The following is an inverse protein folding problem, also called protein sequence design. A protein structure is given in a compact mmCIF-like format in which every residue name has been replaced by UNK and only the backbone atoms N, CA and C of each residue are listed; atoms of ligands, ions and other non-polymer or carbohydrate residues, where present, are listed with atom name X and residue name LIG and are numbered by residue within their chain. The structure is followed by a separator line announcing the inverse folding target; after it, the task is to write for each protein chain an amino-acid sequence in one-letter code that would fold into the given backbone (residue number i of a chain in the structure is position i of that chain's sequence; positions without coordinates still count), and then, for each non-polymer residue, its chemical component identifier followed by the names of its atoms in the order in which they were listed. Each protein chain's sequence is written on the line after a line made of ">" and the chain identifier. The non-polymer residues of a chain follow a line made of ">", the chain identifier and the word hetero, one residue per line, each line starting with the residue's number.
data_IF_192314808337
#
_entry.id   IF_192314808337
#
_cell.length_a   1.000
_cell.length_b   1.000
_cell.length_c   1.000
_cell.angle_alpha   90.00
_cell.angle_beta   90.00
_cell.angle_gamma   90.00
#
_symmetry.space_group_name_H-M   'P 1'
#
loop_
_entity.id
_entity.type
_entity.pdbx_description
1 polymer ?
#
# COMPACT_ATOMS: atom_id res chain seq x y z
N UNK A 1 3.58 7.92 -13.38
CA UNK A 1 4.44 7.79 -14.73
C UNK A 1 4.52 6.25 -13.99
N UNK A 2 3.44 5.28 -14.90
CA UNK A 2 3.25 3.83 -14.37
C UNK A 2 4.60 3.46 -15.59
N UNK A 3 5.20 2.26 -15.18
CA UNK A 3 6.66 1.75 -15.94
C UNK A 3 7.44 2.11 -15.68
N UNK A 4 7.90 2.95 -14.56
CA UNK A 4 8.91 3.74 -14.39
C UNK A 4 10.37 2.77 -13.95
N UNK A 5 11.02 3.40 -14.45
CA UNK A 5 12.69 2.86 -13.74
C UNK A 5 12.90 3.41 -12.67
N UNK A 6 12.03 3.98 -11.61
CA UNK A 6 12.26 4.30 -10.23
C UNK A 6 12.59 3.72 -9.28
N UNK A 7 13.81 3.52 -8.57
CA UNK A 7 13.65 2.56 -7.83
C UNK A 7 13.48 2.98 -6.33
N UNK A 8 13.11 4.01 -6.38
CA UNK A 8 12.68 5.05 -4.99
C UNK A 8 12.07 6.30 -5.72
N UNK A 9 10.94 6.69 -4.59
CA UNK A 9 10.53 8.14 -4.93
C UNK A 9 11.49 9.27 -4.08
N UNK A 10 12.28 10.23 -4.64
CA UNK A 10 13.67 10.58 -4.12
C UNK A 10 13.07 11.79 -3.16
N UNK A 11 13.81 11.93 -1.73
CA UNK A 11 13.61 12.82 -0.76
C UNK A 11 13.70 14.87 -1.39
N UNK A 12 13.82 14.37 -2.29
CA UNK A 12 13.83 15.79 -2.92
C UNK A 12 13.17 16.66 -3.51
N UNK A 13 12.11 16.46 -2.99
CA UNK A 13 10.60 16.89 -3.52
C UNK A 13 10.03 17.27 -2.36
N UNK A 14 10.12 18.61 -2.55
CA UNK A 14 9.53 19.42 -0.68
C UNK A 14 8.13 19.59 -1.22
N UNK A 15 6.98 19.41 -0.71
CA UNK A 15 5.74 20.20 -0.65
C UNK A 15 5.33 19.22 -1.65
N UNK A 16 3.74 18.37 -1.62
CA UNK A 16 2.94 18.04 -2.76
C UNK A 16 2.19 18.38 -2.27
N UNK A 17 1.50 19.11 -1.49
CA UNK A 17 0.33 19.66 -1.22
C UNK A 17 -0.68 19.43 -2.12
N UNK A 18 -0.55 19.97 -3.32
CA UNK A 18 -1.56 19.69 -4.25
C UNK A 18 -1.59 18.24 -5.15
N UNK A 19 -0.48 17.59 -4.93
CA UNK A 19 -0.80 16.38 -5.19
C UNK A 19 -1.89 15.49 -4.84
N UNK A 20 -2.88 15.15 -5.74
CA UNK A 20 -3.92 14.50 -5.61
C UNK A 20 -3.63 12.86 -5.89
N UNK A 21 -2.54 12.32 -6.89
CA UNK A 21 -2.66 11.28 -7.44
C UNK A 21 -1.52 10.78 -7.92
N UNK A 22 -1.09 9.62 -7.33
CA UNK A 22 0.46 8.85 -7.91
C UNK A 22 -0.41 7.48 -8.29
N UNK A 23 0.26 7.13 -9.51
CA UNK A 23 0.34 6.47 -10.40
C UNK A 23 1.73 5.55 -10.68
N UNK A 24 2.02 4.60 -9.93
CA UNK A 24 3.37 4.60 -10.49
C UNK A 24 3.18 2.89 -10.26
N UNK A 25 1.97 2.30 -11.23
CA UNK A 25 1.74 1.02 -11.30
C UNK A 25 2.52 0.07 -12.86
N UNK A 26 2.96 -0.49 -11.97
CA UNK A 26 3.92 -1.57 -13.40
C UNK A 26 5.49 -1.04 -13.47
N UNK A 27 5.45 -0.21 -12.18
CA UNK A 27 7.32 -0.10 -11.81
C UNK A 27 8.13 -0.74 -11.33
N UNK A 28 8.64 -2.25 -12.08
CA UNK A 28 9.10 -3.50 -11.79
C UNK A 28 10.46 -3.32 -10.93
N UNK A 29 11.03 -1.66 -10.84
CA UNK A 29 12.23 -1.49 -10.28
C UNK A 29 11.98 -0.82 -9.11
N UNK A 30 11.02 -0.98 -8.32
CA UNK A 30 10.20 0.15 -7.20
C UNK A 30 10.36 -0.86 -6.34
N UNK A 31 11.59 -0.24 -5.77
CA UNK A 31 11.48 -1.56 -4.47
C UNK A 31 10.98 -0.89 -2.85
N UNK A 32 10.73 0.52 -2.86
CA UNK A 32 10.07 0.64 -1.66
C UNK A 32 9.11 2.37 -1.79
N UNK A 33 8.21 2.46 -0.99
CA UNK A 33 7.50 4.04 -1.44
C UNK A 33 8.07 4.63 0.04
N UNK A 34 8.32 6.02 -0.47
CA UNK A 34 9.21 6.45 0.85
C UNK A 34 8.11 7.28 2.19
N UNK A 35 8.56 8.23 2.74
CA UNK A 35 7.63 9.23 3.54
C UNK A 35 6.88 9.95 2.87
N UNK A 36 5.71 9.78 2.62
CA UNK A 36 4.42 10.52 1.88
C UNK A 36 3.91 11.71 2.97
N UNK A 37 4.46 11.77 3.96
CA UNK A 37 3.94 12.85 5.02
C UNK A 37 4.18 14.78 4.47
N UNK A 38 4.56 14.94 2.95
CA UNK A 38 4.98 15.85 2.93
C UNK A 38 3.62 15.88 1.55
N UNK A 39 2.77 14.72 1.08
CA UNK A 39 2.21 14.74 0.31
C UNK A 39 0.96 14.64 0.71
N UNK A 40 -0.33 15.55 1.75
CA UNK A 40 -0.98 14.94 3.00
C UNK A 40 -2.60 15.18 2.13
N UNK A 41 -2.24 15.00 0.61
CA UNK A 41 -3.78 15.64 -0.15
C UNK A 41 -3.81 14.03 -0.99
N UNK A 42 -3.52 13.56 -0.82
CA UNK A 42 -3.19 12.33 -1.79
C UNK A 42 -4.71 11.57 -1.75
N UNK A 43 -5.55 10.98 -2.68
CA UNK A 43 -6.77 10.62 -2.77
C UNK A 43 -6.63 9.23 -3.59
N UNK A 44 -5.57 9.32 -4.45
CA UNK A 44 -5.50 7.88 -5.37
C UNK A 44 -4.16 7.27 -5.47
N UNK A 45 -4.03 6.64 -5.07
CA UNK A 45 -2.50 5.67 -4.73
C UNK A 45 -2.31 4.20 -6.02
N UNK A 46 -1.95 4.57 -6.78
CA UNK A 46 -1.80 3.05 -7.76
C UNK A 46 -0.50 2.78 -7.71
N UNK A 47 -0.43 1.48 -7.22
CA UNK A 47 0.82 0.90 -6.72
C UNK A 47 0.83 -1.20 -7.43
N UNK A 48 -0.28 -0.78 -8.05
CA UNK A 48 -0.32 -2.59 -9.03
C UNK A 48 0.71 -2.95 -9.89
N UNK A 49 1.16 -4.16 -9.48
CA UNK A 49 1.93 -4.69 -10.72
C UNK A 49 3.42 -4.62 -9.98
N UNK A 50 3.57 -3.69 -9.10
CA UNK A 50 5.27 -3.46 -8.57
C UNK A 50 5.82 -4.83 -8.13
N UNK A 51 6.16 -5.62 -8.74
CA UNK A 51 6.86 -6.74 -8.38
C UNK A 51 7.64 -7.16 -7.59
N UNK A 52 8.76 -6.11 -7.28
CA UNK A 52 9.99 -5.96 -6.66
C UNK A 52 9.60 -4.80 -5.51
N UNK A 53 8.48 -4.59 -5.52
CA UNK A 53 8.18 -3.89 -4.19
C UNK A 53 8.38 -4.59 -3.05
N UNK A 54 8.93 -3.67 -1.78
CA UNK A 54 9.12 -4.59 -0.57
C UNK A 54 8.35 -4.35 0.40
N UNK A 55 8.86 -2.71 0.39
CA UNK A 55 8.19 -1.25 1.25
C UNK A 55 7.19 -0.53 0.97
N UNK A 56 5.96 0.01 2.08
CA UNK A 56 5.72 0.44 1.93
C UNK A 56 5.53 1.41 3.30
N UNK A 57 5.77 2.81 3.35
CA UNK A 57 6.28 3.97 4.42
C UNK A 57 5.44 3.73 5.34
N UNK A 58 5.35 3.77 6.50
CA UNK A 58 4.02 3.96 7.74
C UNK A 58 2.59 5.31 7.17
N UNK A 59 3.39 6.32 6.87
CA UNK A 59 2.64 7.82 5.85
C UNK A 59 1.70 7.61 5.36
N UNK A 60 1.40 6.35 4.78
CA UNK A 60 0.10 5.99 3.46
C UNK A 60 -0.69 5.82 4.51
N UNK A 61 -0.76 5.11 5.71
CA UNK A 61 -1.84 5.33 6.81
C UNK A 61 -1.61 6.34 7.56
N UNK A 62 -1.35 7.54 7.09
CA UNK A 62 -1.76 8.78 7.78
C UNK A 62 -2.57 9.43 7.10
N UNK A 63 -2.67 8.92 5.74
CA UNK A 63 -3.61 9.89 4.72
C UNK A 63 -4.75 9.75 4.43
N UNK A 64 -5.25 10.81 5.35
CA UNK A 64 -6.65 10.80 5.79
C UNK A 64 -7.84 11.46 4.81
N UNK A 65 -7.27 11.35 3.28
CA UNK A 65 -8.05 11.78 2.32
C UNK A 65 -7.79 10.60 1.19
N UNK A 66 -7.43 9.58 1.24
CA UNK A 66 -7.33 8.45 0.95
C UNK A 66 -8.68 7.76 -0.42
N UNK A 67 -9.18 7.70 -1.01
CA UNK A 67 -9.99 6.81 -1.65
C UNK A 67 -9.91 5.95 -2.60
N UNK A 68 -8.65 5.77 -2.97
CA UNK A 68 -8.18 4.50 -3.51
C UNK A 68 -6.42 4.09 -3.37
N UNK A 69 -6.23 2.68 -2.92
CA UNK A 69 -5.21 2.15 -2.64
C UNK A 69 -5.30 1.00 -3.28
N UNK A 70 -4.22 0.75 -4.63
CA UNK A 70 -4.21 0.00 -5.41
C UNK A 70 -3.14 -0.78 -5.42
N UNK A 71 -2.94 -2.39 -4.56
CA UNK A 71 -1.49 -2.63 -4.48
C UNK A 71 -1.49 -4.11 -5.21
N UNK A 72 -2.39 -4.35 -6.33
CA UNK A 72 -2.90 -5.82 -6.56
C UNK A 72 -1.53 -6.64 -7.42
N UNK A 73 -1.16 -7.97 -7.03
CA UNK A 73 0.42 -8.16 -7.79
C UNK A 73 1.82 -7.67 -7.46
N UNK A 74 1.50 -7.07 -6.33
CA UNK A 74 2.75 -7.38 -5.94
C UNK A 74 3.26 -8.32 -4.84
N UNK A 75 3.74 -9.17 -5.00
CA UNK A 75 4.03 -10.28 -4.61
C UNK A 75 4.76 -10.04 -3.37
N UNK A 76 6.23 -9.82 -3.25
CA UNK A 76 7.35 -9.32 -2.69
C UNK A 76 7.01 -8.15 -1.82
N UNK A 77 5.81 -7.44 -1.35
CA UNK A 77 5.41 -6.88 -0.31
C UNK A 77 4.99 -7.63 0.74
N UNK A 78 6.08 -7.25 1.80
CA UNK A 78 6.04 -7.69 3.13
C UNK A 78 6.02 -6.48 4.33
N UNK A 79 6.42 -5.63 4.21
CA UNK A 79 5.99 -4.53 4.62
C UNK A 79 5.20 -3.49 4.05
N UNK A 80 3.94 -3.20 4.78
CA UNK A 80 2.67 -2.21 4.87
C UNK A 80 2.41 -1.25 6.23
N UNK A 81 2.16 -0.41 6.23
CA UNK A 81 1.54 0.11 6.96
C UNK A 81 0.82 -0.58 8.23
N UNK A 82 0.93 -0.64 9.51
CA UNK A 82 0.69 -0.95 10.60
C UNK A 82 -1.19 -0.24 10.45
N UNK A 83 -1.58 0.76 10.38
CA UNK A 83 -2.73 1.52 10.52
C UNK A 83 -2.90 2.09 9.02
N UNK A 84 -4.10 2.14 9.05
CA UNK A 84 -4.76 2.67 7.95
C UNK A 84 -6.10 3.62 8.09
N UNK A 85 -6.27 5.35 7.60
CA UNK A 85 -7.03 5.89 8.02
C UNK A 85 -8.25 5.72 6.60
N UNK A 86 -8.84 5.13 7.01
CA UNK A 86 -10.26 4.68 5.71
C UNK A 86 -11.12 5.62 5.58
N UNK A 87 -11.27 6.76 6.22
CA UNK A 87 -12.54 7.31 6.23
C UNK A 87 -13.09 7.42 4.90
N UNK A 88 -12.64 7.89 3.71
CA UNK A 88 -12.82 8.26 2.60
C UNK A 88 -12.75 6.51 1.74
N UNK A 89 -12.15 5.99 2.17
CA UNK A 89 -10.97 4.66 1.28
C UNK A 89 -12.53 3.97 0.49
N UNK A 90 -12.58 3.78 -0.98
CA UNK A 90 -13.44 3.42 -1.51
C UNK A 90 -13.09 2.03 -2.12
N UNK A 91 -11.80 2.05 -2.55
CA UNK A 91 -10.82 0.41 -3.25
C UNK A 91 -9.74 0.41 -2.44
N UNK A 92 -9.63 -0.37 -1.54
CA UNK A 92 -9.27 -1.33 -1.58
C UNK A 92 -8.87 -2.55 -1.69
N UNK A 93 -7.18 -2.98 -2.48
CA UNK A 93 -6.90 -3.99 -3.32
C UNK A 93 -5.26 -4.38 -2.97
N UNK A 94 -5.23 -5.77 -2.43
CA UNK A 94 -4.30 -6.21 -2.13
C UNK A 94 -4.09 -7.91 -2.93
N UNK A 95 -5.17 -8.09 -4.28
CA UNK A 95 -5.08 -9.14 -4.94
C UNK A 95 -3.60 -9.76 -5.23
N UNK A 96 -3.35 -10.89 -4.95
CA UNK A 96 -1.90 -12.09 -5.40
C UNK A 96 -0.83 -10.81 -4.35
N UNK A 97 -1.01 -10.04 -3.40
CA UNK A 97 0.06 -10.02 -2.65
C UNK A 97 0.62 -11.04 -1.43
N UNK A 98 0.91 -12.13 -2.04
CA UNK A 98 1.49 -13.47 -1.07
C UNK A 98 2.64 -12.94 -0.15
N UNK A 99 3.31 -12.48 -0.27
CA UNK A 99 3.94 -12.45 1.04
C UNK A 99 4.16 -11.33 2.01
N UNK A 100 2.90 -10.51 1.92
CA UNK A 100 2.45 -9.54 3.17
C UNK A 100 2.28 -10.49 4.64
N UNK A 101 2.45 -10.04 5.54
CA UNK A 101 2.79 -10.84 6.57
C UNK A 101 0.73 -10.43 7.45
N UNK A 102 1.10 -9.34 7.43
CA UNK A 102 -0.54 -8.66 8.13
C UNK A 102 -1.36 -7.39 7.16
N UNK A 103 -2.60 -7.67 7.74
CA UNK A 103 -3.85 -6.45 6.94
C UNK A 103 -3.73 -5.48 8.21
N UNK A 104 -3.59 -4.41 7.56
CA UNK A 104 -3.30 -2.96 8.47
C UNK A 104 -4.98 -2.92 9.34
N UNK A 105 -4.37 -3.01 10.57
CA UNK A 105 -5.50 -2.33 12.26
C UNK A 105 -6.26 -0.77 11.49
N UNK A 106 -7.71 -0.91 10.78
CA UNK A 106 -8.09 -0.22 10.58
C UNK A 106 -9.43 0.96 11.32
N UNK A 107 -8.14 2.32 11.57
CA UNK A 107 -8.53 3.23 12.69
C UNK A 107 -10.00 3.96 12.94
N UNK A 108 -10.66 3.77 11.42
CA UNK A 108 -11.94 4.46 11.27
C UNK A 108 -12.95 3.47 10.54
N UNK A 109 -14.21 3.50 10.95
CA UNK A 109 -14.66 2.57 9.71
C UNK A 109 -14.91 2.96 8.65
N UNK A 110 -14.91 2.02 7.19
CA UNK A 110 -14.51 1.75 5.97
C UNK A 110 -16.32 1.81 5.47
N UNK A 111 -16.87 3.17 6.04
CA UNK A 111 -18.39 3.19 5.30
C UNK A 111 -18.94 3.51 4.21
N UNK A 112 -17.27 3.79 3.86
CA UNK A 112 -17.24 4.13 1.36
C UNK A 112 -17.11 3.28 1.33
N UNK A 113 -16.38 2.25 1.48
CA UNK A 113 -15.97 0.80 1.13
C UNK A 113 -16.72 0.65 0.29
N UNK A 114 -16.48 0.32 -0.90
CA UNK A 114 -17.38 -0.20 -2.26
C UNK A 114 -16.48 -1.58 -2.90
N UNK A 115 -15.05 -1.27 -3.06
CA UNK A 115 -14.19 -2.48 -3.27
C UNK A 115 -13.43 -2.62 -2.57
N UNK A 116 -12.90 -4.47 -1.45
CA UNK A 116 -12.33 -5.10 -0.94
C UNK A 116 -11.84 -6.44 -1.49
N UNK A 117 -10.45 -6.11 -2.32
CA UNK A 117 -9.87 -7.55 -2.74
C UNK A 117 -9.03 -7.92 -1.82
N UNK A 118 -8.86 -9.12 -1.39
CA UNK A 118 -7.70 -9.79 -0.25
C UNK A 118 -7.62 -10.94 -0.94
N UNK A 119 -7.80 -11.31 -2.10
CA UNK A 119 -7.51 -13.40 -2.59
C UNK A 119 -6.30 -13.20 -2.75
N UNK A 120 -5.61 -13.99 -2.43
CA UNK A 120 -3.96 -14.53 -2.71
C UNK A 120 -3.36 -13.79 -1.98
N UNK A 121 -3.35 -13.49 -0.34
CA UNK A 121 -3.03 -12.86 0.57
C UNK A 121 -3.08 -14.55 1.57
N UNK A 122 -3.08 -15.52 1.50
CA UNK A 122 -3.75 -16.85 2.11
C UNK A 122 -1.83 -17.02 2.27
N UNK A 123 -1.98 -17.04 3.50
CA UNK A 123 -0.82 -17.89 4.84
C UNK A 123 -1.26 -19.22 4.55
N UNK A 124 0.01 -19.86 4.46
CA UNK A 124 -0.56 -21.20 4.98
C UNK A 124 -0.15 -21.64 5.97
N UNK A 125 -1.53 -20.91 7.14
CA UNK A 125 -1.55 -21.21 8.76
C UNK A 125 -1.27 -22.45 9.28
N UNK A 126 -1.37 -23.67 8.33
CA UNK A 126 -1.20 -24.80 8.74
C UNK A 126 0.21 -25.61 9.83
N UNK A 127 1.50 -24.40 9.48
CA UNK A 127 2.77 -24.74 9.99
C UNK A 127 3.01 -23.67 11.05
N UNK A 128 1.91 -23.63 11.60
CA UNK A 128 2.67 -22.68 13.24
C UNK A 128 2.10 -23.40 14.71
N UNK A 129 2.98 -24.76 14.14
CA UNK A 129 3.06 -25.46 15.33
C UNK A 129 4.12 -25.65 15.30
N UNK A 130 5.06 -24.31 16.36
CA UNK A 130 6.29 -25.03 17.23
C UNK A 130 6.41 -24.04 18.90
N UNK A 131 5.73 -24.57 19.90
CA UNK A 131 6.29 -24.41 20.84
C UNK A 131 5.83 -23.50 21.52
N UNK A 132 4.30 -23.21 22.33
CA UNK A 132 4.72 -23.14 23.90
C UNK A 132 5.92 -23.37 24.51
N UNK A 133 6.78 -22.75 25.61
CA UNK A 133 7.51 -22.99 26.96
C UNK A 133 7.77 -21.53 27.63
#
# INVERSE_FOLDING_TARGET
>A
MPHSRIEQLGDRFKNFENLKSVNLSSSEFLTKIPDLSTAPNIENLYLDHCTNLVEIHESIGSLIRLVTLDIQFCPNLRIFPSTLHAKYLRKLNFKSCSSLARLPNIVVEMKNLTVLCLSGFFQDVSNQNVLEH
#
